data_IF_111519283817
#
_entry.id   IF_111519283817
#
_cell.length_a   1.000
_cell.length_b   1.000
_cell.length_c   1.000
_cell.angle_alpha   90.00
_cell.angle_beta   90.00
_cell.angle_gamma   90.00
#
_symmetry.space_group_name_H-M   'P 1'
#
loop_
_entity.id
_entity.type
_entity.pdbx_description
1 polymer ?
#
# COMPACT_ATOMS: atom_id res chain seq x y z
N UNK A 1 9.06 1.61 32.23
CA UNK A 1 9.32 0.18 31.49
C UNK A 1 7.91 0.74 30.22
N UNK A 2 8.70 0.90 29.19
CA UNK A 2 9.61 0.15 27.87
C UNK A 2 8.34 -0.75 28.06
N UNK A 3 7.33 -0.86 27.07
CA UNK A 3 7.03 -0.58 25.63
C UNK A 3 6.30 0.06 25.09
N UNK A 4 5.84 0.80 24.51
CA UNK A 4 4.52 1.42 23.40
C UNK A 4 4.78 0.87 22.21
N UNK A 5 5.10 -0.55 21.90
CA UNK A 5 5.44 -1.06 20.81
C UNK A 5 3.90 -0.62 20.24
N UNK A 6 3.92 0.16 19.59
CA UNK A 6 2.99 0.51 18.14
C UNK A 6 2.86 -0.84 17.45
N UNK A 7 2.17 -1.67 17.78
CA UNK A 7 2.47 -2.62 16.71
C UNK A 7 1.93 -2.40 15.12
N UNK A 8 2.60 -1.57 14.59
CA UNK A 8 2.58 -1.33 12.91
C UNK A 8 2.54 -2.65 12.27
N UNK A 9 1.51 -2.26 11.88
CA UNK A 9 0.34 -3.47 11.01
C UNK A 9 1.51 -3.06 9.51
N UNK A 10 2.47 -3.53 9.36
CA UNK A 10 3.33 -3.91 8.33
C UNK A 10 2.86 -4.42 7.44
N UNK A 11 2.30 -3.93 5.90
CA UNK A 11 2.22 -4.96 4.86
C UNK A 11 3.21 -5.39 3.93
N UNK A 12 3.16 -6.36 3.52
CA UNK A 12 4.56 -6.13 2.01
C UNK A 12 4.04 -6.53 0.75
N UNK A 13 3.88 -5.09 -0.02
CA UNK A 13 2.99 -4.87 -1.17
C UNK A 13 4.76 -5.63 -2.71
N UNK A 14 4.29 -6.72 -2.66
CA UNK A 14 5.33 -7.41 -3.56
C UNK A 14 4.41 -7.93 -5.27
N UNK A 15 5.23 -7.44 -6.25
CA UNK A 15 5.24 -8.17 -7.41
C UNK A 15 4.15 -6.95 -8.34
N UNK A 16 4.77 -5.66 -7.66
CA UNK A 16 3.92 -4.64 -8.59
C UNK A 16 4.29 -4.32 -9.43
N UNK A 17 3.01 -4.52 -10.66
CA UNK A 17 3.54 -4.41 -11.71
C UNK A 17 2.51 -2.60 -11.87
N UNK A 18 3.33 -1.79 -12.38
CA UNK A 18 2.54 -0.30 -13.18
C UNK A 18 2.24 -0.33 -14.00
N UNK A 19 1.19 0.60 -14.62
CA UNK A 19 0.25 0.75 -15.74
C UNK A 19 1.05 1.60 -15.95
N UNK A 20 2.02 1.66 -17.46
CA UNK A 20 2.67 2.38 -18.70
C UNK A 20 1.72 3.54 -18.81
N UNK A 21 0.60 3.26 -18.96
CA UNK A 21 -0.34 4.21 -19.71
C UNK A 21 -0.94 5.39 -18.91
N UNK A 22 -0.35 5.35 -17.29
CA UNK A 22 -0.66 6.43 -16.33
C UNK A 22 0.16 7.55 -16.77
N UNK A 23 -0.74 8.48 -17.34
CA UNK A 23 0.06 9.94 -18.17
C UNK A 23 0.58 10.52 -16.87
N UNK A 24 1.72 11.14 -16.47
CA UNK A 24 2.29 11.26 -15.34
C UNK A 24 1.83 12.95 -15.52
N UNK A 25 0.87 13.12 -14.20
CA UNK A 25 0.25 14.12 -13.69
C UNK A 25 1.48 15.40 -13.99
N UNK A 26 1.73 15.63 -15.09
CA UNK A 26 2.70 17.20 -14.91
C UNK A 26 3.94 17.67 -14.51
N UNK A 27 4.81 16.61 -14.02
CA UNK A 27 6.18 16.74 -13.38
C UNK A 27 7.10 15.86 -14.32
N UNK A 28 8.12 17.42 -15.08
CA UNK A 28 9.51 16.49 -15.38
C UNK A 28 10.05 15.08 -15.21
N UNK A 29 10.03 14.00 -16.28
CA UNK A 29 10.66 13.12 -16.01
C UNK A 29 12.01 13.04 -15.44
N UNK A 30 11.80 13.07 -13.99
CA UNK A 30 12.78 12.11 -12.98
C UNK A 30 12.36 10.74 -13.32
N UNK A 31 13.15 9.85 -13.85
CA UNK A 31 13.19 8.47 -13.88
C UNK A 31 12.98 7.79 -12.15
N UNK A 32 11.58 8.20 -11.72
CA UNK A 32 11.51 7.31 -10.42
C UNK A 32 11.49 5.99 -11.26
N UNK A 33 12.59 5.36 -10.04
CA UNK A 33 12.60 3.63 -10.38
C UNK A 33 11.33 3.72 -9.79
N UNK A 34 10.39 2.56 -10.19
CA UNK A 34 9.29 2.19 -9.81
C UNK A 34 9.71 0.70 -8.92
N UNK A 35 9.10 0.81 -7.55
CA UNK A 35 9.85 -0.30 -6.83
C UNK A 35 8.70 -1.50 -7.28
N UNK A 36 9.26 -2.63 -7.47
CA UNK A 36 8.50 -4.25 -7.53
C UNK A 36 8.37 -4.73 -6.09
N UNK A 37 8.72 -3.79 -5.05
CA UNK A 37 8.28 -4.87 -3.54
C UNK A 37 8.81 -3.87 -2.88
N UNK A 38 7.74 -3.36 -1.71
CA UNK A 38 7.94 -2.22 -0.80
C UNK A 38 7.35 -2.85 0.64
N UNK A 39 7.50 -2.91 1.85
CA UNK A 39 6.73 -2.27 2.83
C UNK A 39 5.70 -1.36 3.19
N UNK A 40 4.62 -1.17 3.64
CA UNK A 40 3.83 0.11 3.78
C UNK A 40 3.11 -0.35 5.17
N UNK A 41 3.26 0.89 6.57
CA UNK A 41 2.39 0.76 7.52
C UNK A 41 0.97 1.24 7.43
N UNK A 42 0.42 0.10 7.87
CA UNK A 42 -0.94 -0.08 7.86
C UNK A 42 -1.39 1.58 9.51
N UNK A 43 -2.18 2.33 9.19
CA UNK A 43 -2.36 3.31 9.54
C UNK A 43 -2.95 2.54 10.80
N UNK A 44 -3.62 3.00 11.87
CA UNK A 44 -4.63 2.57 12.88
C UNK A 44 -5.98 2.51 12.66
N UNK A 45 -5.80 3.57 12.43
CA UNK A 45 -7.54 4.20 11.36
C UNK A 45 -7.95 3.33 10.38
N UNK A 46 -7.16 2.86 9.71
CA UNK A 46 -7.83 2.16 8.18
C UNK A 46 -7.82 0.55 8.89
N UNK A 47 -7.12 0.20 9.95
CA UNK A 47 -6.71 -1.06 10.22
C UNK A 47 -8.25 -1.30 11.27
N UNK A 48 -8.74 0.02 11.89
CA UNK A 48 -10.40 -0.25 12.69
C UNK A 48 -11.26 -0.40 11.99
N UNK A 49 -10.84 0.14 10.74
CA UNK A 49 -12.17 0.64 9.84
C UNK A 49 -12.49 -1.24 9.19
N UNK A 50 -10.95 -1.44 8.79
CA UNK A 50 -11.49 -2.90 8.18
C UNK A 50 -12.14 -4.02 9.12
N UNK A 51 -11.27 -3.78 10.55
CA UNK A 51 -11.79 -4.73 11.30
C UNK A 51 -13.44 -4.46 11.92
N UNK A 52 -13.64 -3.48 11.54
CA UNK A 52 -15.26 -3.18 11.28
C UNK A 52 -16.03 -4.16 10.39
N UNK A 53 -15.54 -3.83 8.83
CA UNK A 53 -15.92 -4.40 8.05
C UNK A 53 -15.62 -5.84 8.23
N UNK A 54 -16.01 -7.01 9.03
CA UNK A 54 -15.55 -8.40 9.22
C UNK A 54 -15.39 -9.14 7.71
N UNK A 55 -16.03 -9.00 6.52
CA UNK A 55 -16.27 -9.59 5.49
C UNK A 55 -14.91 -9.23 4.59
N UNK A 56 -14.82 -7.66 4.69
CA UNK A 56 -13.96 -6.83 3.90
C UNK A 56 -12.60 -5.94 4.02
N UNK A 57 -12.11 -6.91 4.73
CA UNK A 57 -11.08 -6.48 5.90
C UNK A 57 -9.69 -6.52 5.15
N UNK A 58 -9.57 -7.31 3.87
CA UNK A 58 -8.47 -7.53 2.66
C UNK A 58 -9.14 -6.75 1.69
N UNK A 59 -10.06 -6.34 1.23
CA UNK A 59 -10.38 -5.48 0.48
C UNK A 59 -10.34 -3.85 0.69
N UNK A 60 -10.15 -3.25 2.26
CA UNK A 60 -9.78 -2.25 2.52
C UNK A 60 -8.64 -1.94 2.57
N UNK A 61 -7.69 -2.84 3.03
CA UNK A 61 -6.55 -2.33 3.15
C UNK A 61 -5.32 -3.16 1.69
N UNK A 62 -6.16 -3.66 0.89
CA UNK A 62 -5.82 -3.67 -0.70
C UNK A 62 -5.89 -2.34 -1.12
N UNK A 63 -7.19 -1.81 -0.93
CA UNK A 63 -7.82 -0.32 -1.83
C UNK A 63 -6.56 0.58 -1.20
N UNK A 64 -6.60 0.64 0.28
CA UNK A 64 -4.97 1.61 0.62
C UNK A 64 -4.14 1.57 0.09
N UNK A 65 -3.75 0.35 -0.29
CA UNK A 65 -2.23 -0.26 -0.71
C UNK A 65 -2.30 0.36 -2.04
N UNK A 66 -2.72 0.59 -2.62
CA UNK A 66 -2.94 0.98 -4.14
C UNK A 66 -3.51 2.47 -4.17
N UNK A 67 -3.85 3.08 -3.28
CA UNK A 67 -4.25 4.49 -3.27
C UNK A 67 -3.15 4.80 -3.19
N UNK A 68 -2.59 4.52 -1.87
CA UNK A 68 -1.38 4.99 -0.96
C UNK A 68 0.16 5.16 -2.53
N UNK A 69 0.31 4.22 -2.97
CA UNK A 69 1.38 3.59 -3.97
C UNK A 69 1.07 5.04 -5.42
N UNK A 70 0.08 4.92 -5.54
CA UNK A 70 -0.66 5.41 -6.87
C UNK A 70 -0.48 6.99 -6.68
N UNK A 71 -0.51 7.48 -5.13
CA UNK A 71 -0.22 8.98 -4.75
C UNK A 71 1.02 9.42 -4.45
N UNK A 72 2.24 7.93 -4.29
CA UNK A 72 3.37 8.39 -3.70
C UNK A 72 4.38 8.71 -5.28
N UNK A 73 4.22 7.60 -6.32
CA UNK A 73 4.70 7.16 -7.09
C UNK A 73 3.79 8.19 -8.82
N UNK A 74 2.78 8.82 -8.53
CA UNK A 74 2.08 9.44 -9.68
C UNK A 74 1.57 8.43 -10.55
N UNK A 75 1.48 7.35 -10.44
CA UNK A 75 1.30 5.82 -11.49
C UNK A 75 0.04 4.83 -10.90
N UNK A 76 -0.24 4.62 -11.33
CA UNK A 76 -1.51 3.34 -10.93
C UNK A 76 -0.76 2.35 -11.51
N UNK A 77 -1.23 1.53 -9.67
CA UNK A 77 -0.56 0.05 -9.78
C UNK A 77 -1.28 -0.66 -10.88
N UNK A 78 -1.40 -1.50 -11.56
CA UNK A 78 -1.79 -2.55 -12.72
C UNK A 78 -2.17 -3.79 -11.52
N UNK A 79 -1.52 -4.49 -11.09
CA UNK A 79 -1.70 -5.49 -9.82
C UNK A 79 -0.33 -5.58 -9.14
N UNK A 80 -0.94 -5.98 -7.75
CA UNK A 80 0.69 -6.31 -6.93
C UNK A 80 -0.06 -7.12 -6.12
N UNK A 81 0.45 -8.19 -5.36
CA UNK A 81 0.61 -9.14 -4.52
C UNK A 81 0.60 -8.72 -2.99
N UNK A 82 0.09 -8.69 -2.15
CA UNK A 82 -0.25 -8.18 -0.68
C UNK A 82 0.15 -9.44 0.53
N UNK A 83 0.77 -9.16 1.36
CA UNK A 83 1.24 -10.12 2.30
C UNK A 83 1.04 -9.93 3.46
N UNK A 84 -0.04 -9.78 4.13
CA UNK A 84 -0.58 -9.74 5.31
C UNK A 84 0.74 -10.50 6.14
N UNK A 85 1.38 -9.65 7.57
CA UNK A 85 2.30 -10.13 8.65
C UNK A 85 0.92 -11.44 9.31
N UNK A 86 1.59 -12.60 8.86
CA UNK A 86 0.13 -13.37 9.82
C UNK A 86 0.74 -13.14 11.22
N UNK A 87 0.08 -13.30 12.07
CA UNK A 87 -0.48 -13.49 13.36
C UNK A 87 -0.14 -12.58 13.85
#
# INVERSE_FOLDING_TARGET
MNSDIENEYQVIVANIFWNSKSKGFGRKDNKVELPTQMSLNIPTSVLNEANKSKNNFNDIIEQFCYNLLTRKYGKEVSSCQIWLPFD
#
